data_IF_429421036742
#
_entry.id   IF_429421036742
#
_cell.length_a   1.000
_cell.length_b   1.000
_cell.length_c   1.000
_cell.angle_alpha   90.00
_cell.angle_beta   90.00
_cell.angle_gamma   90.00
#
_symmetry.space_group_name_H-M   'P 1'
#
loop_
_entity.id
_entity.type
_entity.pdbx_description
1 polymer ?
#
# COMPACT_ATOMS: atom_id res chain seq x y z
N UNK A 1 10.95 -5.02 51.32
CA UNK A 1 9.18 -5.30 51.66
C UNK A 1 8.89 -4.87 50.39
N UNK A 2 8.30 -5.76 49.39
CA UNK A 2 7.50 -5.56 48.43
C UNK A 2 5.90 -5.50 48.90
N UNK A 3 4.86 -4.41 48.53
CA UNK A 3 4.52 -4.73 47.48
C UNK A 3 3.89 -3.06 46.78
N UNK A 4 3.00 -3.03 46.01
CA UNK A 4 1.81 -3.42 45.48
C UNK A 4 1.13 -2.92 44.13
N UNK A 5 0.85 -4.05 43.10
CA UNK A 5 -0.07 -4.69 42.64
C UNK A 5 -0.69 -2.91 41.90
N UNK A 6 -1.14 -4.18 40.46
CA UNK A 6 -1.93 -3.52 39.29
C UNK A 6 -3.55 -2.83 39.67
N UNK A 7 -3.92 -2.29 39.14
CA UNK A 7 -5.49 -2.10 38.38
C UNK A 7 -5.64 -1.84 37.16
N UNK A 8 -5.87 -3.11 36.59
CA UNK A 8 -6.89 -2.73 35.23
C UNK A 8 -7.97 -1.85 35.05
N UNK A 9 -8.27 -1.58 33.86
CA UNK A 9 -9.74 -1.35 33.59
C UNK A 9 -9.44 0.38 32.31
N UNK A 10 -11.13 0.36 31.75
CA UNK A 10 -11.33 -0.67 30.53
C UNK A 10 -11.37 -0.07 29.48
N UNK A 11 -12.28 -1.00 28.31
CA UNK A 11 -12.86 -0.55 27.11
C UNK A 11 -12.94 -0.16 25.79
N UNK A 12 -12.52 -0.04 24.83
CA UNK A 12 -13.28 0.22 23.70
C UNK A 12 -12.89 -1.03 22.66
N UNK A 13 -14.52 -1.49 22.27
CA UNK A 13 -13.89 -2.44 21.13
C UNK A 13 -15.00 -1.31 19.84
N UNK A 14 -13.90 -1.53 18.76
CA UNK A 14 -14.27 -0.20 17.53
C UNK A 14 -15.08 -1.30 16.78
N UNK A 15 -16.07 -1.05 16.63
CA UNK A 15 -17.08 -2.02 15.77
C UNK A 15 -17.08 -1.46 14.24
N UNK A 16 -16.44 -2.68 13.18
CA UNK A 16 -16.31 -2.09 11.91
C UNK A 16 -17.73 -2.74 11.26
N UNK A 17 -18.20 -2.15 10.78
CA UNK A 17 -19.75 -3.18 9.81
C UNK A 17 -19.05 -3.81 8.47
N UNK A 18 -19.04 -5.26 8.70
CA UNK A 18 -18.62 -5.89 7.81
C UNK A 18 -20.14 -6.09 7.12
N UNK A 19 -20.42 -5.49 5.93
CA UNK A 19 -22.20 -5.90 5.60
C UNK A 19 -21.60 -6.69 4.57
N UNK A 20 -22.60 -8.11 5.00
CA UNK A 20 -22.65 -9.17 4.32
C UNK A 20 -23.33 -9.32 3.18
N UNK A 21 -23.08 -9.14 1.94
CA UNK A 21 -24.50 -9.18 0.81
C UNK A 21 -24.57 -11.18 0.74
N UNK A 22 -25.89 -10.96 1.44
CA UNK A 22 -26.48 -12.20 1.46
C UNK A 22 -27.37 -12.66 0.43
N UNK A 23 -27.22 -13.52 -0.92
CA UNK A 23 -27.75 -13.96 -1.22
C UNK A 23 -29.00 -13.35 -2.18
N UNK A 24 -29.44 -13.15 -3.43
CA UNK A 24 -30.63 -13.80 -3.85
C UNK A 24 -30.95 -14.94 -4.90
N UNK A 25 -31.43 -16.03 -4.34
CA UNK A 25 -31.99 -16.91 -4.93
C UNK A 25 -33.36 -16.44 -5.51
N UNK A 26 -33.81 -16.88 -7.17
CA UNK A 26 -34.99 -16.53 -7.68
C UNK A 26 -35.63 -17.55 -6.90
N UNK A 27 -36.95 -17.70 -6.51
CA UNK A 27 -37.76 -18.85 -6.06
C UNK A 27 -38.37 -18.57 -7.14
N UNK A 28 -39.40 -20.13 -6.91
CA UNK A 28 -39.90 -20.36 -8.36
C UNK A 28 -41.87 -20.38 -8.43
N UNK A 29 -42.20 -20.27 -9.62
CA UNK A 29 -43.66 -20.97 -9.69
C UNK A 29 -44.56 -19.63 -10.45
N UNK A 30 -45.53 -19.95 -10.77
CA UNK A 30 -46.48 -21.44 -11.36
C UNK A 30 -47.02 -20.95 -12.58
N UNK A 31 -47.57 -22.49 -13.26
CA UNK A 31 -47.75 -23.03 -14.43
C UNK A 31 -49.24 -22.23 -14.91
N UNK A 32 -49.57 -22.32 -16.57
CA UNK A 32 -50.68 -22.40 -17.13
C UNK A 32 -50.72 -23.22 -18.16
N UNK A 33 -51.37 -23.83 -17.71
CA UNK A 33 -52.38 -24.96 -19.14
C UNK A 33 -51.54 -25.87 -20.27
N UNK A 34 -52.52 -26.86 -20.48
CA UNK A 34 -52.33 -27.49 -21.55
C UNK A 34 -52.87 -27.69 -22.58
N UNK A 35 -52.88 -27.70 -24.22
CA UNK A 35 -54.55 -28.55 -24.87
C UNK A 35 -53.45 -29.27 -26.03
N UNK A 36 -53.79 -30.63 -26.17
CA UNK A 36 -53.60 -31.95 -26.97
C UNK A 36 -54.05 -31.19 -28.74
N UNK A 37 -54.16 -32.59 -29.16
CA UNK A 37 -53.33 -33.02 -30.39
C UNK A 37 -53.49 -32.75 -31.69
N UNK A 38 -52.88 -33.64 -32.66
CA UNK A 38 -53.24 -35.29 -33.01
C UNK A 38 -51.31 -35.38 -34.07
N UNK A 39 -51.41 -36.94 -34.13
CA UNK A 39 -50.22 -37.59 -34.56
C UNK A 39 -50.53 -37.62 -35.90
N UNK A 40 -48.72 -38.20 -36.07
CA UNK A 40 -48.35 -38.53 -37.18
C UNK A 40 -47.60 -38.53 -38.61
N UNK A 41 -46.12 -38.43 -38.43
CA UNK A 41 -45.72 -39.56 -39.71
C UNK A 41 -44.24 -39.77 -39.47
N UNK A 42 -44.18 -40.92 -38.89
CA UNK A 42 -42.93 -41.74 -39.72
C UNK A 42 -42.23 -41.52 -41.14
N UNK A 43 -40.78 -40.92 -40.79
CA UNK A 43 -39.96 -40.99 -42.34
C UNK A 43 -38.80 -40.29 -42.01
N UNK A 44 -37.27 -41.06 -42.41
CA UNK A 44 -36.74 -41.99 -42.49
C UNK A 44 -34.87 -41.79 -41.83
N UNK A 45 -34.35 -42.51 -42.14
CA UNK A 45 -32.69 -42.20 -41.48
C UNK A 45 -31.95 -41.83 -42.62
N UNK A 46 -30.81 -40.96 -42.22
CA UNK A 46 -30.14 -40.96 -43.05
C UNK A 46 -29.60 -39.35 -43.06
N UNK A 47 -28.14 -38.92 -41.94
CA UNK A 47 -27.39 -38.52 -43.24
C UNK A 47 -26.19 -37.56 -42.03
N UNK A 48 -24.83 -38.61 -42.53
CA UNK A 48 -24.14 -37.36 -41.92
C UNK A 48 -23.85 -37.07 -40.83
N UNK A 49 -22.58 -38.22 -39.96
CA UNK A 49 -22.25 -37.31 -38.65
C UNK A 49 -21.04 -36.80 -39.32
N UNK A 50 -20.78 -34.70 -39.73
CA UNK A 50 -19.64 -33.88 -39.38
C UNK A 50 -19.03 -34.63 -38.33
N UNK A 51 -17.62 -34.86 -38.68
CA UNK A 51 -17.00 -34.39 -37.61
C UNK A 51 -17.05 -33.26 -37.26
N UNK A 52 -16.92 -32.45 -36.34
CA UNK A 52 -17.04 -31.05 -35.92
C UNK A 52 -15.90 -31.41 -35.42
N UNK A 53 -14.86 -31.01 -35.95
CA UNK A 53 -13.19 -30.02 -35.49
C UNK A 53 -13.61 -29.22 -34.43
N UNK A 54 -12.78 -29.56 -33.31
CA UNK A 54 -13.01 -28.62 -32.23
C UNK A 54 -12.51 -27.09 -32.30
N UNK A 55 -12.88 -26.31 -32.36
CA UNK A 55 -12.82 -24.62 -32.67
C UNK A 55 -11.40 -24.73 -31.84
N UNK A 56 -10.61 -23.96 -32.42
CA UNK A 56 -9.09 -23.07 -31.49
C UNK A 56 -9.56 -22.72 -30.89
N UNK A 57 -8.84 -23.41 -29.64
CA UNK A 57 -8.81 -22.80 -28.29
C UNK A 57 -8.04 -21.36 -28.42
N UNK A 58 -8.64 -20.15 -28.46
CA UNK A 58 -7.68 -18.72 -28.76
C UNK A 58 -6.95 -18.68 -27.94
N UNK A 59 -5.59 -18.01 -27.64
CA UNK A 59 -4.83 -17.87 -26.92
C UNK A 59 -4.81 -17.05 -25.56
N UNK A 60 -4.68 -17.85 -24.49
CA UNK A 60 -4.90 -16.63 -23.36
C UNK A 60 -4.38 -15.62 -23.44
N UNK A 61 -4.90 -14.52 -24.02
CA UNK A 61 -4.31 -12.95 -23.95
C UNK A 61 -4.47 -12.32 -22.58
N UNK A 62 -5.06 -12.54 -21.79
CA UNK A 62 -5.08 -12.11 -20.63
C UNK A 62 -4.24 -12.32 -19.30
N UNK A 63 -3.38 -13.21 -19.71
CA UNK A 63 -2.85 -13.74 -18.39
C UNK A 63 -1.38 -12.71 -18.91
N UNK A 64 -0.60 -12.42 -20.34
CA UNK A 64 0.41 -11.58 -20.13
C UNK A 64 0.25 -10.66 -20.23
N UNK A 65 -1.10 -9.66 -20.19
CA UNK A 65 -1.39 -8.37 -20.01
C UNK A 65 -2.02 -7.93 -18.67
N UNK A 66 -2.28 -8.76 -17.63
CA UNK A 66 -2.25 -8.74 -16.23
C UNK A 66 -0.96 -8.60 -15.45
N UNK A 67 0.49 -9.74 -15.88
CA UNK A 67 2.05 -10.06 -15.20
C UNK A 67 2.34 -8.19 -15.72
N UNK A 68 2.52 -7.80 -17.36
CA UNK A 68 3.10 -6.40 -17.23
C UNK A 68 2.54 -5.52 -16.12
N UNK A 69 1.20 -5.60 -16.37
CA UNK A 69 1.00 -4.25 -15.61
C UNK A 69 1.35 -4.74 -14.31
N UNK A 70 1.15 -5.33 -13.65
CA UNK A 70 2.40 -5.82 -12.16
C UNK A 70 3.17 -5.63 -12.14
N UNK A 71 4.42 -5.86 -13.25
CA UNK A 71 5.54 -4.94 -12.77
C UNK A 71 5.34 -3.84 -13.43
N UNK A 72 4.95 -3.41 -13.86
CA UNK A 72 4.70 -1.95 -14.24
C UNK A 72 4.71 -0.88 -12.95
N UNK A 73 3.15 -1.83 -12.36
CA UNK A 73 2.98 -0.85 -11.05
C UNK A 73 4.12 -1.24 -9.79
N UNK A 74 4.46 -2.48 -9.66
CA UNK A 74 5.45 -2.66 -8.91
C UNK A 74 6.87 -1.62 -8.97
N UNK A 75 7.05 -1.89 -10.31
CA UNK A 75 8.52 -0.94 -10.44
C UNK A 75 8.24 0.60 -10.25
N UNK A 76 7.30 1.17 -10.90
CA UNK A 76 6.59 2.21 -9.88
C UNK A 76 6.17 3.37 -8.50
N UNK A 77 5.63 1.57 -8.10
CA UNK A 77 6.04 1.68 -6.29
C UNK A 77 7.21 1.87 -5.70
N UNK A 78 8.41 1.11 -6.66
CA UNK A 78 9.73 0.86 -5.81
C UNK A 78 10.49 2.24 -6.42
N UNK A 79 9.91 2.72 -7.52
CA UNK A 79 10.33 4.25 -7.36
C UNK A 79 10.14 5.29 -6.86
N UNK A 80 8.30 5.48 -6.68
CA UNK A 80 8.04 5.91 -5.47
C UNK A 80 9.08 6.03 -3.84
N UNK A 81 9.19 4.47 -3.64
CA UNK A 81 9.92 4.20 -2.11
C UNK A 81 11.31 4.74 -2.23
N UNK A 82 11.84 4.63 -3.28
CA UNK A 82 13.33 4.83 -3.75
C UNK A 82 13.50 6.20 -3.81
N UNK A 83 12.69 7.38 -3.51
CA UNK A 83 13.11 8.34 -4.49
C UNK A 83 11.94 9.66 -3.30
N UNK A 84 11.27 9.09 -2.23
CA UNK A 84 10.32 9.72 -1.87
C UNK A 84 10.60 9.60 -0.05
N UNK A 85 10.92 10.54 0.42
CA UNK A 85 11.08 10.55 1.89
C UNK A 85 9.91 11.79 2.44
N UNK A 86 9.99 11.18 3.88
CA UNK A 86 9.24 12.11 4.93
C UNK A 86 9.43 12.17 6.22
N UNK A 87 9.59 13.27 7.05
CA UNK A 87 9.94 13.66 8.62
C UNK A 87 8.53 14.17 9.18
N UNK A 88 8.37 13.63 10.46
CA UNK A 88 7.63 14.20 11.01
C UNK A 88 7.85 15.48 12.12
N UNK A 89 6.96 16.62 12.38
CA UNK A 89 7.75 17.69 12.64
C UNK A 89 6.40 18.07 13.57
N UNK A 90 6.86 18.39 15.33
CA UNK A 90 6.08 18.91 16.30
C UNK A 90 5.48 20.74 15.63
N UNK A 91 4.73 20.87 15.58
CA UNK A 91 4.57 22.44 15.90
C UNK A 91 3.22 22.83 16.28
N UNK A 92 3.27 23.82 17.44
CA UNK A 92 1.90 23.78 18.58
C UNK A 92 1.25 23.14 19.08
N UNK A 93 1.69 21.80 19.37
CA UNK A 93 1.08 20.64 19.42
C UNK A 93 0.68 19.83 18.32
N UNK A 94 0.46 20.35 17.69
CA UNK A 94 -0.28 19.36 16.09
C UNK A 94 1.27 18.75 15.71
N UNK A 95 0.88 17.52 15.02
CA UNK A 95 2.17 16.67 14.50
C UNK A 95 1.95 17.13 12.77
N UNK A 96 2.77 17.22 12.44
CA UNK A 96 2.76 17.45 10.26
C UNK A 96 3.97 16.53 9.97
N UNK A 97 3.48 16.09 8.95
CA UNK A 97 4.26 15.60 7.85
C UNK A 97 4.74 16.25 6.52
N UNK A 98 6.12 16.28 6.62
CA UNK A 98 6.78 17.11 5.27
C UNK A 98 7.61 16.12 4.51
N UNK A 99 6.94 16.16 2.97
CA UNK A 99 7.59 14.87 2.59
C UNK A 99 8.58 15.61 1.55
N UNK A 100 9.49 14.95 0.93
CA UNK A 100 10.76 15.66 0.40
C UNK A 100 11.03 14.63 -0.63
N UNK A 101 11.61 15.18 -2.04
CA UNK A 101 12.18 14.00 -2.82
C UNK A 101 13.71 13.89 -2.43
N UNK A 102 14.65 12.57 -2.17
CA UNK A 102 15.40 12.27 -2.40
C UNK A 102 16.60 12.38 -2.99
N UNK A 103 17.73 13.38 -3.29
CA UNK A 103 19.07 13.05 -3.61
C UNK A 103 19.61 12.51 -3.81
N UNK A 104 18.99 11.06 -3.48
CA UNK A 104 20.22 9.60 -3.35
C UNK A 104 19.30 8.72 -3.45
N UNK A 105 18.65 7.78 -3.70
CA UNK A 105 17.87 7.04 -4.29
C UNK A 105 18.16 5.94 -2.68
N UNK A 106 17.08 5.45 -1.67
CA UNK A 106 17.53 4.47 -0.77
C UNK A 106 15.99 3.58 -0.36
N UNK A 107 16.14 2.87 0.52
CA UNK A 107 15.05 2.42 0.98
C UNK A 107 13.82 2.80 1.85
N UNK A 108 14.53 3.55 2.72
CA UNK A 108 14.16 4.52 3.74
C UNK A 108 13.61 5.44 3.93
N UNK A 109 12.35 5.62 4.23
CA UNK A 109 11.34 6.85 3.99
C UNK A 109 11.15 7.54 5.24
N UNK A 110 11.38 7.54 6.33
CA UNK A 110 11.11 7.64 7.29
C UNK A 110 12.68 8.44 7.91
N UNK A 111 12.63 9.73 8.04
CA UNK A 111 14.19 10.63 8.70
C UNK A 111 13.49 11.34 9.47
N UNK A 112 14.91 11.43 10.68
CA UNK A 112 14.63 12.11 11.60
C UNK A 112 14.50 13.82 11.40
N UNK A 113 13.88 14.61 11.81
CA UNK A 113 13.72 16.03 11.89
C UNK A 113 14.96 16.26 12.91
N UNK A 114 15.52 17.35 12.40
CA UNK A 114 16.66 18.14 12.94
C UNK A 114 16.64 19.16 13.75
N UNK A 115 15.23 20.05 13.24
CA UNK A 115 14.94 21.08 13.79
C UNK A 115 14.90 20.25 15.19
N UNK A 116 14.99 21.59 15.85
CA UNK A 116 14.75 21.46 17.84
C UNK A 116 12.38 21.51 17.39
N UNK A 117 12.35 21.69 18.40
CA UNK A 117 10.25 21.92 18.78
C UNK A 117 10.26 23.30 18.75
N UNK A 118 11.36 24.37 19.40
CA UNK A 118 11.42 25.78 18.51
C UNK A 118 11.89 26.50 17.38
N UNK A 119 12.55 25.35 16.43
CA UNK A 119 13.32 26.01 15.88
C UNK A 119 14.37 25.79 15.59
N UNK A 120 15.15 25.51 16.99
CA UNK A 120 16.62 25.86 17.92
C UNK A 120 17.34 24.83 16.93
N UNK A 121 18.33 24.69 16.67
CA UNK A 121 19.47 23.26 15.98
C UNK A 121 20.07 22.95 17.31
N UNK A 122 19.48 21.57 17.20
CA UNK A 122 20.18 20.19 18.16
C UNK A 122 22.21 21.27 18.46
N UNK A 123 22.34 20.58 19.48
CA UNK A 123 23.96 20.75 20.05
C UNK A 123 24.40 19.53 19.88
N UNK A 124 25.72 19.66 18.91
CA UNK A 124 26.34 18.70 18.60
C UNK A 124 26.90 17.82 20.08
N UNK A 125 27.34 18.45 20.88
CA UNK A 125 27.38 17.65 21.97
C UNK A 125 26.58 16.89 22.80
N UNK A 126 25.09 17.51 22.34
CA UNK A 126 24.17 16.49 23.05
C UNK A 126 23.94 15.43 22.30
N UNK A 127 24.12 15.02 20.99
CA UNK A 127 23.61 14.24 20.17
C UNK A 127 24.30 12.95 20.82
N UNK A 128 23.73 11.52 20.76
CA UNK A 128 24.48 10.55 20.68
C UNK A 128 24.66 9.99 19.14
N UNK A 129 25.71 9.11 18.94
CA UNK A 129 25.95 8.28 17.95
C UNK A 129 25.13 8.07 16.95
N UNK A 130 24.02 7.52 17.83
CA UNK A 130 22.56 7.45 16.29
C UNK A 130 22.18 8.91 16.20
N UNK A 131 21.94 9.47 17.13
CA UNK A 131 21.56 10.85 16.36
C UNK A 131 22.51 11.78 15.23
N UNK A 132 23.74 11.57 15.28
CA UNK A 132 24.96 12.10 14.68
C UNK A 132 24.21 10.99 13.29
N UNK A 133 24.34 10.13 13.19
CA UNK A 133 24.15 8.87 11.91
C UNK A 133 22.55 9.69 11.39
N UNK A 134 21.74 10.22 12.14
CA UNK A 134 20.17 10.32 11.57
C UNK A 134 20.52 11.22 11.28
N UNK A 135 20.81 12.06 11.67
CA UNK A 135 21.49 13.89 10.94
C UNK A 135 21.81 13.78 9.38
N UNK A 136 23.32 12.91 9.60
CA UNK A 136 23.83 12.66 8.54
C UNK A 136 23.26 11.94 7.32
N UNK A 137 22.62 10.89 7.65
CA UNK A 137 21.35 10.71 6.74
C UNK A 137 20.56 11.63 6.31
N UNK A 138 19.92 12.55 6.80
CA UNK A 138 19.20 13.41 6.90
C UNK A 138 19.73 14.57 5.62
N UNK A 139 21.33 14.72 6.07
CA UNK A 139 21.82 15.71 4.95
C UNK A 139 22.40 15.07 3.72
N UNK A 140 22.45 13.57 4.00
CA UNK A 140 22.62 13.11 2.49
C UNK A 140 21.73 13.05 1.57
N UNK A 141 20.75 12.55 2.19
CA UNK A 141 19.60 12.45 1.57
C UNK A 141 18.22 13.14 0.78
N UNK A 142 18.59 14.54 1.84
CA UNK A 142 17.46 15.53 1.61
C UNK A 142 17.89 16.76 0.72
N UNK A 143 19.36 16.43 1.41
CA UNK A 143 19.96 18.27 0.89
C UNK A 143 21.13 17.51 -0.06
N UNK A 144 21.32 16.25 -0.09
CA UNK A 144 22.98 16.05 -1.10
C UNK A 144 24.22 16.43 -0.62
N UNK A 145 24.26 16.57 0.61
CA UNK A 145 25.23 17.12 1.82
C UNK A 145 26.05 16.16 2.25
N UNK A 146 27.22 15.59 1.84
CA UNK A 146 28.29 14.89 2.93
C UNK A 146 28.42 15.03 3.79
N UNK A 147 27.93 14.79 5.25
CA UNK A 147 28.88 15.35 6.40
C UNK A 147 29.34 14.41 6.98
N UNK A 148 30.27 14.90 8.49
CA UNK A 148 30.32 14.09 9.78
C UNK A 148 29.83 14.26 10.69
N UNK A 149 29.15 15.36 11.10
CA UNK A 149 28.40 16.20 11.93
C UNK A 149 29.18 15.72 13.77
N UNK A 150 30.39 16.74 12.88
CA UNK A 150 31.63 16.49 14.02
C UNK A 150 31.45 17.92 15.14
N UNK A 151 31.01 19.12 14.32
CA UNK A 151 31.23 20.50 14.90
C UNK A 151 29.51 20.73 14.70
N UNK A 152 29.08 22.06 15.68
CA UNK A 152 28.07 22.90 15.54
C UNK A 152 27.73 23.07 13.98
N UNK A 153 28.75 23.07 13.57
CA UNK A 153 28.63 24.03 11.71
C UNK A 153 27.70 23.17 11.01
N UNK A 154 28.73 21.92 11.19
CA UNK A 154 27.97 20.84 10.18
C UNK A 154 26.62 20.23 10.72
N UNK A 155 26.05 20.69 11.76
CA UNK A 155 24.45 20.56 12.09
C UNK A 155 23.98 21.69 11.74
N UNK A 156 24.14 22.71 11.41
CA UNK A 156 23.76 24.17 10.97
C UNK A 156 23.31 24.40 9.75
N UNK A 157 24.54 23.45 9.35
CA UNK A 157 24.51 23.49 8.02
C UNK A 157 23.72 22.30 7.08
N UNK A 158 23.21 22.07 7.57
CA UNK A 158 22.17 20.83 7.54
C UNK A 158 20.49 21.20 8.15
N UNK A 159 20.71 22.13 8.73
CA UNK A 159 19.42 22.91 8.97
C UNK A 159 19.14 24.05 8.71
N UNK A 160 19.95 24.45 7.81
CA UNK A 160 19.78 25.86 6.80
C UNK A 160 18.48 25.93 5.77
N UNK A 161 17.78 24.98 5.62
CA UNK A 161 16.79 24.75 4.68
C UNK A 161 15.79 23.80 5.09
#
# INVERSE_FOLDING_TARGET
MPPVTARLLPGVPIFLPVRNCLLAEPEANPAIDAVPPPARALAKPGKNLKHSQPAPLAPPHGRSRALKTLLLLLSLILLMVLNLGYYTELEEAETHTRWFIKTSPTLRLEFFNIHANDGDYRRVEKLTDEQRQMIIDYCKYRLGIDTQVTTQADVERCAKL
#
